data_IF_917097412965
#
_entry.id   IF_917097412965
#
_cell.length_a   1.000
_cell.length_b   1.000
_cell.length_c   1.000
_cell.angle_alpha   90.00
_cell.angle_beta   90.00
_cell.angle_gamma   90.00
#
_symmetry.space_group_name_H-M   'P 1'
#
loop_
_entity.id
_entity.type
_entity.pdbx_description
1 polymer ?
#
# COMPACT_ATOMS: atom_id res chain seq x y z
N UNK A 1 -56.07 6.19 5.76
CA UNK A 1 -55.44 7.22 4.50
C UNK A 1 -54.19 8.13 4.99
N UNK A 2 -54.16 8.57 6.19
CA UNK A 2 -52.63 9.99 6.69
C UNK A 2 -52.22 8.65 7.18
N UNK A 3 -52.06 6.92 8.06
CA UNK A 3 -50.78 6.12 8.41
C UNK A 3 -50.07 5.85 6.73
N UNK A 4 -50.99 5.83 5.91
CA UNK A 4 -50.31 5.42 4.77
C UNK A 4 -49.37 5.71 3.50
N UNK A 5 -50.12 7.21 3.40
CA UNK A 5 -48.94 8.46 3.58
C UNK A 5 -47.53 8.77 4.01
N UNK A 6 -47.77 8.53 5.74
CA UNK A 6 -46.06 8.72 6.04
C UNK A 6 -45.65 7.49 5.56
N UNK A 7 -46.21 6.13 5.77
CA UNK A 7 -45.29 4.73 4.84
C UNK A 7 -44.83 5.13 3.67
N UNK A 8 -45.50 5.84 2.83
CA UNK A 8 -44.98 6.23 1.39
C UNK A 8 -43.75 7.01 1.20
N UNK A 9 -44.17 7.97 2.49
CA UNK A 9 -42.98 8.91 2.61
C UNK A 9 -41.41 8.43 3.18
N UNK A 10 -41.65 7.75 4.25
CA UNK A 10 -40.34 6.70 4.22
C UNK A 10 -39.96 6.17 3.92
N UNK A 11 -40.76 5.20 3.30
CA UNK A 11 -40.12 4.50 2.10
C UNK A 11 -39.34 4.86 0.94
N UNK A 12 -40.23 6.08 0.36
CA UNK A 12 -39.14 7.03 -0.38
C UNK A 12 -38.21 7.71 -0.12
N UNK A 13 -38.34 8.25 1.73
CA UNK A 13 -36.79 9.01 1.72
C UNK A 13 -36.13 7.79 2.22
N UNK A 14 -36.68 5.96 2.39
CA UNK A 14 -35.32 5.57 2.38
C UNK A 14 -34.82 4.91 1.23
N UNK A 15 -35.07 4.33 -0.08
CA UNK A 15 -34.93 4.92 -1.03
C UNK A 15 -33.94 5.80 -1.51
N UNK A 16 -34.10 7.03 -1.54
CA UNK A 16 -33.05 8.17 -1.65
C UNK A 16 -32.01 7.90 -0.79
N UNK A 17 -32.11 7.73 0.29
CA UNK A 17 -31.23 7.15 1.36
C UNK A 17 -30.22 6.38 0.55
N UNK A 18 -30.94 5.27 0.29
CA UNK A 18 -29.93 3.80 0.00
C UNK A 18 -29.47 4.46 -1.02
N UNK A 19 -30.45 5.34 -2.43
CA UNK A 19 -29.82 5.09 -3.71
C UNK A 19 -28.63 6.46 -3.56
N UNK A 20 -28.97 7.29 -2.58
CA UNK A 20 -27.70 8.34 -2.26
C UNK A 20 -26.32 7.51 -1.50
N UNK A 21 -26.77 6.22 -0.48
CA UNK A 21 -25.43 5.76 -0.26
C UNK A 21 -24.65 4.87 -1.14
N UNK A 22 -25.63 4.15 -1.96
CA UNK A 22 -25.01 3.79 -3.06
C UNK A 22 -24.37 4.57 -4.27
N UNK A 23 -25.06 5.51 -4.45
CA UNK A 23 -24.17 6.30 -5.61
C UNK A 23 -22.70 6.98 -4.99
N UNK A 24 -22.83 7.50 -3.74
CA UNK A 24 -21.78 7.61 -2.49
C UNK A 24 -20.41 6.58 -2.96
N UNK A 25 -21.02 5.34 -2.25
CA UNK A 25 -20.17 3.92 -2.14
C UNK A 25 -19.74 3.61 -3.73
N UNK A 26 -20.33 3.87 -5.24
CA UNK A 26 -19.51 3.84 -6.40
C UNK A 26 -18.66 4.77 -6.62
N UNK A 27 -18.73 6.29 -6.07
CA UNK A 27 -17.43 7.14 -6.41
C UNK A 27 -16.59 7.58 -5.61
N UNK A 28 -16.37 6.91 -4.60
CA UNK A 28 -15.50 7.07 -3.37
C UNK A 28 -14.57 6.19 -3.56
N UNK A 29 -13.36 7.10 -3.85
CA UNK A 29 -11.85 6.16 -3.75
C UNK A 29 -12.11 5.67 -2.57
N UNK A 30 -10.92 4.65 -2.51
CA UNK A 30 -10.58 3.74 -0.98
C UNK A 30 -9.44 4.72 -0.55
N UNK A 31 -9.34 5.94 0.18
CA UNK A 31 -8.25 6.23 0.26
C UNK A 31 -7.73 5.73 2.12
N UNK A 32 -6.78 5.96 2.19
CA UNK A 32 -6.13 5.21 3.57
C UNK A 32 -4.81 6.21 3.80
N UNK A 33 -4.35 5.68 4.88
CA UNK A 33 -2.60 6.44 5.38
C UNK A 33 -1.91 4.88 5.80
N UNK A 34 -0.78 5.43 6.18
CA UNK A 34 0.18 4.77 7.05
C UNK A 34 -0.52 4.79 8.60
N UNK A 35 -0.25 3.38 8.87
CA UNK A 35 -0.65 3.71 10.58
C UNK A 35 0.19 3.99 11.22
N UNK A 36 1.47 4.68 11.20
CA UNK A 36 2.02 5.06 11.82
C UNK A 36 2.59 6.83 11.81
N UNK A 37 1.60 7.05 10.79
CA UNK A 37 1.75 8.60 10.70
C UNK A 37 0.49 8.99 11.30
N UNK A 38 -0.39 7.93 12.20
CA UNK A 38 -1.46 8.56 13.05
C UNK A 38 -0.78 8.56 14.45
N UNK A 39 -1.36 9.22 15.29
CA UNK A 39 -0.53 9.41 16.56
C UNK A 39 -2.02 9.04 17.60
N UNK A 40 -1.63 8.35 18.33
CA UNK A 40 -2.15 7.42 19.21
C UNK A 40 -1.43 6.84 20.34
N UNK A 41 -1.89 6.12 21.86
CA UNK A 41 -1.44 6.06 23.25
C UNK A 41 -1.90 4.46 23.13
N UNK A 42 -2.62 3.68 22.09
CA UNK A 42 -3.20 2.19 22.48
C UNK A 42 -3.56 1.59 20.91
N UNK A 43 -3.52 0.78 20.66
CA UNK A 43 -4.22 0.33 19.40
C UNK A 43 -5.35 0.76 18.62
N UNK A 44 -6.31 0.60 19.64
CA UNK A 44 -7.86 0.88 19.40
C UNK A 44 -7.76 2.03 19.58
N UNK A 45 -7.25 3.07 20.05
CA UNK A 45 -6.91 4.77 19.59
C UNK A 45 -6.84 4.60 18.46
N UNK A 46 -5.38 4.21 18.19
CA UNK A 46 -4.76 4.47 16.56
C UNK A 46 -6.17 3.64 15.30
N UNK A 47 -6.50 2.80 15.86
CA UNK A 47 -7.75 2.34 14.69
C UNK A 47 -8.65 3.45 14.27
N UNK A 48 -9.29 3.58 15.85
CA UNK A 48 -9.92 5.07 16.03
C UNK A 48 -10.01 6.00 15.31
N UNK A 49 -9.06 6.49 15.32
CA UNK A 49 -8.28 7.62 14.93
C UNK A 49 -8.04 7.76 13.34
N UNK A 50 -7.43 6.62 12.77
CA UNK A 50 -7.69 6.69 11.53
C UNK A 50 -9.14 6.68 11.10
N UNK A 51 -10.06 5.92 11.27
CA UNK A 51 -11.47 6.25 11.05
C UNK A 51 -12.05 7.98 11.56
N UNK A 52 -11.74 8.30 12.17
CA UNK A 52 -12.20 9.63 12.58
C UNK A 52 -11.50 10.67 11.67
N UNK A 53 -10.37 10.74 11.11
CA UNK A 53 -9.68 11.14 9.62
C UNK A 53 -10.37 10.66 8.65
N UNK A 54 -11.64 9.79 8.37
CA UNK A 54 -12.34 9.80 7.37
C UNK A 54 -11.79 8.91 6.10
N UNK A 55 -9.93 7.75 6.83
CA UNK A 55 -9.92 7.21 6.06
C UNK A 55 -10.48 5.98 6.22
N UNK A 56 -10.47 4.70 5.19
CA UNK A 56 -11.60 3.46 4.61
C UNK A 56 -9.94 2.39 4.76
N UNK A 57 -8.80 2.72 4.94
CA UNK A 57 -7.89 2.12 5.28
C UNK A 57 -6.67 2.24 5.84
N UNK A 58 -5.44 1.58 5.71
CA UNK A 58 -4.05 1.79 6.36
C UNK A 58 -3.02 0.67 6.19
N UNK A 59 -1.61 1.27 5.77
CA UNK A 59 -0.86 0.32 5.75
C UNK A 59 -0.29 -0.09 7.13
N UNK A 60 -0.33 -1.03 7.34
CA UNK A 60 0.14 -1.54 9.15
C UNK A 60 1.06 -1.95 9.18
N UNK A 61 2.75 -1.23 9.78
CA UNK A 61 3.81 -1.78 10.16
C UNK A 61 3.81 -1.87 11.60
N UNK A 62 3.31 -3.06 11.76
CA UNK A 62 3.26 -3.43 13.07
C UNK A 62 4.38 -2.96 14.29
N UNK A 63 5.14 -3.60 14.00
CA UNK A 63 6.41 -2.36 14.93
C UNK A 63 6.99 -0.84 15.06
N UNK A 64 6.13 -0.36 13.74
CA UNK A 64 6.21 1.28 13.76
C UNK A 64 5.12 1.58 14.14
N UNK A 65 3.80 1.07 14.09
CA UNK A 65 2.81 1.61 14.63
C UNK A 65 2.44 1.24 15.97
N UNK A 66 2.64 0.08 16.85
CA UNK A 66 1.98 -0.43 17.78
C UNK A 66 3.50 -0.28 18.91
N UNK A 67 2.98 0.06 20.03
CA UNK A 67 4.18 0.82 20.99
C UNK A 67 3.75 0.51 22.29
N UNK A 68 2.69 -0.09 22.72
CA UNK A 68 2.20 -0.61 24.13
C UNK A 68 2.00 -1.68 24.56
N UNK A 69 2.71 -3.04 23.11
CA UNK A 69 2.83 -4.58 23.50
C UNK A 69 3.92 -5.17 22.84
N UNK A 70 4.57 -6.02 22.87
CA UNK A 70 6.07 -6.54 22.04
C UNK A 70 5.19 -6.81 20.43
N UNK A 71 6.27 -6.17 19.45
CA UNK A 71 5.61 -6.35 17.84
C UNK A 71 6.37 -7.24 17.63
N UNK A 72 7.71 -7.95 17.73
CA UNK A 72 8.71 -8.82 17.23
C UNK A 72 7.84 -10.17 16.30
N UNK A 73 8.63 -10.56 15.66
CA UNK A 73 8.28 -11.85 14.75
C UNK A 73 7.39 -12.77 15.31
N UNK A 74 7.98 -13.40 16.24
CA UNK A 74 7.65 -14.26 17.50
C UNK A 74 6.13 -14.35 18.39
N UNK A 75 5.76 -12.92 18.57
CA UNK A 75 4.28 -12.55 19.20
C UNK A 75 3.09 -12.17 18.39
N UNK A 76 3.76 -12.54 16.56
CA UNK A 76 2.72 -12.01 15.94
C UNK A 76 2.01 -13.55 15.30
N UNK A 77 1.12 -14.01 16.95
CA UNK A 77 -0.09 -14.78 17.00
C UNK A 77 -1.29 -15.16 16.28
N UNK A 78 -1.62 -16.11 16.23
CA UNK A 78 -2.97 -16.41 15.51
C UNK A 78 -3.72 -15.43 16.64
N UNK A 79 -3.62 -15.53 17.55
CA UNK A 79 -4.84 -14.37 18.77
C UNK A 79 -4.55 -13.15 18.73
N UNK A 80 -3.18 -12.60 18.41
CA UNK A 80 -3.10 -11.01 17.84
C UNK A 80 -3.69 -10.48 16.92
N UNK A 81 -3.48 -11.15 15.74
CA UNK A 81 -4.10 -11.58 14.31
C UNK A 81 -5.62 -10.94 14.59
N UNK A 82 -5.95 -12.06 15.51
CA UNK A 82 -7.78 -11.94 15.04
C UNK A 82 -8.39 -10.64 16.31
N UNK A 83 -7.12 -10.72 17.33
CA UNK A 83 -7.73 -9.19 17.97
C UNK A 83 -7.53 -7.90 17.30
N UNK A 84 -6.33 -7.93 16.35
CA UNK A 84 -6.44 -6.70 16.01
C UNK A 84 -7.53 -6.64 14.61
N UNK A 85 -7.68 -8.11 14.00
CA UNK A 85 -8.86 -8.02 12.65
C UNK A 85 -10.46 -7.43 13.45
N UNK A 86 -10.74 -7.79 14.86
CA UNK A 86 -12.05 -7.27 15.17
C UNK A 86 -12.26 -5.90 15.18
N UNK A 87 -11.12 -5.35 15.93
CA UNK A 87 -10.62 -3.76 16.08
C UNK A 87 -10.77 -3.07 15.14
N UNK A 88 -10.24 -3.59 13.50
CA UNK A 88 -10.15 -2.99 12.47
C UNK A 88 -11.93 -3.39 11.95
N UNK A 89 -12.05 -4.29 12.05
CA UNK A 89 -13.73 -4.24 11.29
C UNK A 89 -14.73 -3.57 12.36
N UNK A 90 -14.63 -3.27 13.71
CA UNK A 90 -15.52 -2.34 14.64
C UNK A 90 -15.33 -1.11 13.85
N UNK A 91 -14.07 -0.31 13.46
CA UNK A 91 -13.88 0.71 13.38
C UNK A 91 -13.70 0.92 11.39
N UNK A 92 -14.52 0.12 10.95
CA UNK A 92 -14.37 -0.44 9.51
C UNK A 92 -13.75 0.29 8.88
N UNK A 93 -12.47 -0.12 9.56
CA UNK A 93 -10.93 0.71 8.50
C UNK A 93 -10.48 -1.34 8.27
N UNK A 94 -10.05 -1.22 6.83
CA UNK A 94 -9.63 -2.28 5.87
C UNK A 94 -7.99 -2.11 6.21
N UNK A 95 -7.15 -3.43 6.48
CA UNK A 95 -5.79 -3.49 6.31
C UNK A 95 -5.38 -3.62 4.96
N UNK A 96 -5.07 -2.58 4.08
CA UNK A 96 -4.87 -2.41 2.40
C UNK A 96 -3.49 -3.26 2.74
N UNK A 97 -2.20 -2.71 3.53
CA UNK A 97 -0.90 -3.92 3.45
C UNK A 97 -0.60 -3.87 4.74
N UNK A 98 -0.40 -5.12 4.61
CA UNK A 98 0.62 -5.47 6.23
C UNK A 98 2.31 -5.49 5.51
N UNK A 99 2.71 -4.10 6.06
CA UNK A 99 4.40 -4.19 5.86
C UNK A 99 5.34 -5.23 6.50
N UNK A 100 6.16 -5.37 5.65
CA UNK A 100 7.13 -6.71 5.59
C UNK A 100 8.42 -6.18 4.98
N UNK A 101 9.15 -5.03 5.67
CA UNK A 101 10.24 -4.74 4.68
C UNK A 101 11.76 -4.48 5.52
N UNK A 102 11.76 -6.07 5.10
CA UNK A 102 12.77 -7.01 5.38
C UNK A 102 13.46 -7.22 3.61
N UNK A 103 15.54 -7.10 3.88
CA UNK A 103 16.20 -7.13 2.98
C UNK A 103 16.17 -8.94 2.05
N UNK A 104 15.42 -9.14 1.84
CA UNK A 104 15.58 -10.36 0.42
C UNK A 104 16.86 -10.81 -0.26
N UNK A 105 17.97 -9.85 -0.34
CA UNK A 105 18.55 -9.60 -1.41
C UNK A 105 20.05 -9.79 -0.29
N UNK A 106 20.05 -10.14 0.63
CA UNK A 106 21.11 -9.49 1.99
C UNK A 106 22.15 -10.89 1.63
N UNK A 107 23.44 -10.75 1.32
CA UNK A 107 24.45 -11.81 1.21
C UNK A 107 24.70 -12.84 2.62
N UNK A 108 24.24 -12.49 3.74
CA UNK A 108 24.29 -13.12 4.98
C UNK A 108 23.17 -13.97 4.92
N UNK A 109 23.51 -15.38 4.94
CA UNK A 109 22.71 -16.59 4.22
C UNK A 109 21.85 -17.04 6.02
N UNK A 110 22.46 -16.34 7.21
CA UNK A 110 21.92 -16.26 8.67
C UNK A 110 20.73 -15.55 8.41
N UNK A 111 21.02 -13.99 8.01
CA UNK A 111 20.16 -12.80 7.99
C UNK A 111 19.07 -13.17 6.83
N UNK A 112 19.24 -13.86 5.89
CA UNK A 112 18.53 -14.64 4.94
C UNK A 112 17.06 -15.00 5.22
N UNK A 113 17.63 -16.67 5.38
CA UNK A 113 16.74 -17.46 6.33
C UNK A 113 16.19 -16.61 7.40
N UNK A 114 16.54 -16.14 8.61
CA UNK A 114 15.45 -15.03 9.75
C UNK A 114 14.51 -14.57 8.78
N UNK A 115 15.09 -13.57 7.49
CA UNK A 115 13.95 -12.75 6.78
C UNK A 115 12.90 -13.65 6.29
N UNK A 116 13.40 -14.50 5.37
CA UNK A 116 12.54 -15.25 5.03
C UNK A 116 11.04 -15.81 6.32
N UNK A 117 11.81 -16.36 7.10
CA UNK A 117 11.15 -17.23 8.36
C UNK A 117 9.65 -15.97 8.65
N UNK A 118 10.63 -14.53 8.54
CA UNK A 118 9.65 -12.90 9.03
C UNK A 118 8.85 -13.11 8.34
N UNK A 119 9.15 -13.17 7.01
CA UNK A 119 7.60 -12.90 5.67
C UNK A 119 6.59 -14.19 5.99
N UNK A 120 7.28 -15.42 5.95
CA UNK A 120 5.92 -16.41 6.73
C UNK A 120 4.97 -16.41 7.70
N UNK A 121 5.67 -15.85 8.78
CA UNK A 121 4.69 -15.29 9.73
C UNK A 121 4.23 -14.39 9.28
N UNK A 122 4.45 -12.93 8.67
CA UNK A 122 3.63 -12.08 8.34
C UNK A 122 2.69 -12.48 7.24
N UNK A 123 2.55 -13.58 6.31
CA UNK A 123 1.88 -14.36 5.39
C UNK A 123 0.41 -15.29 6.54
N UNK A 124 1.43 -15.82 6.99
CA UNK A 124 0.39 -16.44 8.65
C UNK A 124 -0.64 -15.68 9.27
N UNK A 125 0.33 -14.55 9.48
CA UNK A 125 -0.47 -12.85 10.37
C UNK A 125 -1.71 -12.44 9.42
N UNK A 126 -1.35 -12.20 8.19
CA UNK A 126 -2.28 -11.24 7.36
C UNK A 126 -3.46 -12.16 6.94
N UNK A 127 -3.31 -13.85 6.70
CA UNK A 127 -4.44 -14.41 6.29
C UNK A 127 -5.66 -14.18 7.23
N UNK A 128 -5.11 -14.62 8.44
CA UNK A 128 -6.12 -14.27 9.86
C UNK A 128 -6.10 -12.86 9.89
N UNK A 129 -5.49 -11.96 9.94
CA UNK A 129 -5.96 -10.77 10.03
C UNK A 129 -7.10 -10.17 8.96
N UNK A 130 -6.85 -10.71 7.75
CA UNK A 130 -7.68 -10.23 6.43
C UNK A 130 -7.25 -9.06 5.70
N UNK A 131 -5.73 -9.07 5.53
CA UNK A 131 -5.07 -8.21 5.12
C UNK A 131 -4.83 -7.79 3.47
N UNK A 132 -5.05 -6.68 2.57
CA UNK A 132 -5.16 -7.42 1.00
C UNK A 132 -3.64 -7.73 0.54
N UNK A 133 -2.76 -7.27 1.23
CA UNK A 133 -1.30 -7.60 0.91
C UNK A 133 -0.32 -7.80 1.85
N UNK A 134 0.68 -8.67 1.93
CA UNK A 134 1.73 -8.32 2.48
C UNK A 134 3.05 -7.55 1.90
N UNK A 135 2.74 -6.85 2.24
CA UNK A 135 3.85 -5.55 0.76
C UNK A 135 5.38 -5.78 1.57
N UNK A 136 6.03 -5.40 0.77
CA UNK A 136 7.37 -5.02 0.58
C UNK A 136 8.64 -3.89 -0.36
N UNK A 137 9.36 -3.52 -0.32
CA UNK A 137 10.58 -3.38 -1.01
C UNK A 137 11.53 -4.05 -1.80
N UNK A 138 12.79 -3.94 -2.49
CA UNK A 138 13.09 -5.37 -3.11
C UNK A 138 14.45 -5.05 -2.46
N UNK A 139 15.15 -4.04 -1.98
CA UNK A 139 16.28 -4.35 -0.80
C UNK A 139 17.30 -3.97 -1.88
N UNK A 140 18.89 -4.88 -1.22
CA UNK A 140 19.76 -4.43 -1.60
C UNK A 140 20.67 -5.82 -1.64
N UNK A 141 21.52 -5.89 -2.36
CA UNK A 141 22.23 -6.98 -2.31
C UNK A 141 23.99 -6.63 -1.18
N UNK A 142 23.36 -6.17 -0.36
CA UNK A 142 24.58 -5.99 1.23
C UNK A 142 23.73 -6.11 2.03
N UNK A 143 24.50 -6.02 3.16
CA UNK A 143 23.85 -6.52 4.66
C UNK A 143 23.71 -4.45 5.20
N UNK A 144 23.61 -3.46 4.81
CA UNK A 144 23.55 -2.62 5.09
C UNK A 144 22.78 -1.68 4.48
N UNK A 145 21.98 -2.33 3.65
CA UNK A 145 20.44 -2.08 2.72
C UNK A 145 20.74 -0.82 1.80
N UNK A 146 21.95 -0.60 1.05
CA UNK A 146 22.34 0.76 0.66
C UNK A 146 22.55 0.71 -0.97
N UNK A 147 22.37 1.09 -1.63
CA UNK A 147 21.95 1.62 -3.03
C UNK A 147 23.69 1.38 -3.50
N UNK A 148 23.56 0.35 -4.60
CA UNK A 148 25.16 0.22 -4.87
C UNK A 148 25.23 -0.10 -6.27
N UNK A 149 25.92 0.63 -7.16
CA UNK A 149 26.15 -0.22 -8.48
C UNK A 149 25.28 -1.83 -8.66
N UNK A 150 26.15 -2.71 -8.01
CA UNK A 150 25.68 -4.10 -7.86
C UNK A 150 24.00 -4.11 -7.41
N UNK A 151 23.42 -3.83 -7.74
CA UNK A 151 21.91 -3.12 -7.50
C UNK A 151 21.23 -3.43 -8.55
N UNK A 152 21.90 -2.79 -9.47
CA UNK A 152 21.32 -2.73 -11.13
C UNK A 152 21.68 -3.64 -11.98
N UNK A 153 22.46 -4.45 -11.78
CA UNK A 153 23.17 -5.53 -12.77
C UNK A 153 21.78 -6.66 -12.38
N UNK A 154 21.72 -7.57 -13.48
CA UNK A 154 21.26 -8.81 -13.44
C UNK A 154 21.32 -9.90 -12.73
N UNK A 155 22.65 -10.11 -12.37
CA UNK A 155 22.94 -11.50 -11.19
C UNK A 155 21.71 -10.56 -9.81
N UNK A 156 22.11 -9.29 -9.32
CA UNK A 156 21.24 -8.83 -8.19
C UNK A 156 19.52 -9.60 -8.64
N UNK A 157 19.22 -9.25 -10.07
CA UNK A 157 17.35 -8.95 -10.29
C UNK A 157 17.55 -10.86 -9.96
N UNK A 158 18.40 -11.80 -9.95
CA UNK A 158 18.56 -13.03 -10.29
C UNK A 158 18.07 -13.50 -8.20
N UNK A 159 19.07 -13.29 -7.84
CA UNK A 159 19.38 -13.31 -6.72
C UNK A 159 18.19 -12.94 -5.79
N UNK A 160 17.22 -11.82 -5.89
CA UNK A 160 16.00 -11.47 -5.41
C UNK A 160 15.25 -12.15 -5.59
N UNK A 161 14.97 -12.87 -7.46
CA UNK A 161 14.38 -13.49 -7.62
C UNK A 161 14.22 -15.00 -6.90
N UNK A 162 15.02 -15.07 -6.52
CA UNK A 162 15.64 -16.53 -6.44
C UNK A 162 14.85 -16.79 -4.29
N UNK A 163 15.72 -15.45 -3.90
CA UNK A 163 14.95 -15.46 -2.88
C UNK A 163 13.87 -15.43 -2.46
N UNK A 164 12.96 -14.24 -3.27
CA UNK A 164 11.66 -14.43 -3.32
C UNK A 164 10.55 -15.25 -3.49
N UNK A 165 10.79 -16.31 -4.51
CA UNK A 165 10.26 -17.53 -4.66
C UNK A 165 9.85 -18.36 -3.61
N UNK A 166 10.51 -19.14 -2.43
CA UNK A 166 10.30 -19.43 -1.68
C UNK A 166 9.42 -18.44 -0.76
N UNK A 167 8.91 -17.42 -0.69
CA UNK A 167 8.34 -16.49 0.08
C UNK A 167 6.61 -17.02 -0.68
N UNK A 168 6.66 -16.53 -1.90
CA UNK A 168 5.47 -16.49 -3.04
C UNK A 168 4.88 -17.73 -2.60
N UNK A 169 5.73 -19.00 -2.80
CA UNK A 169 5.37 -20.26 -3.15
C UNK A 169 4.72 -20.52 -1.37
N UNK A 170 4.97 -19.78 -0.49
CA UNK A 170 4.48 -19.92 0.74
C UNK A 170 3.14 -19.21 0.73
N UNK A 171 2.91 -17.85 0.48
CA UNK A 171 1.73 -17.05 -0.16
C UNK A 171 1.05 -18.16 -0.60
N UNK A 172 0.83 -18.82 -1.31
CA UNK A 172 0.19 -19.02 -2.27
C UNK A 172 -0.68 -20.49 -1.63
N UNK A 173 0.02 -21.15 -0.93
CA UNK A 173 -0.25 -21.77 0.02
C UNK A 173 -1.66 -21.70 0.97
N UNK A 174 -1.84 -20.67 1.46
CA UNK A 174 -2.73 -19.74 2.27
C UNK A 174 -3.57 -18.84 1.57
N UNK A 175 -3.30 -18.44 0.08
CA UNK A 175 -4.11 -17.71 -0.59
C UNK A 175 -3.74 -16.17 -0.08
N UNK A 176 -2.50 -15.91 0.37
CA UNK A 176 -2.14 -14.33 0.62
C UNK A 176 -1.16 -13.45 -0.60
N UNK A 177 -1.66 -12.47 -1.12
CA UNK A 177 -1.02 -11.93 -2.00
C UNK A 177 0.68 -11.23 -1.39
N UNK A 178 1.54 -11.83 -2.47
CA UNK A 178 2.65 -10.83 -1.91
C UNK A 178 2.97 -9.58 -2.80
N UNK A 179 3.07 -8.27 -2.36
CA UNK A 179 3.12 -6.87 -3.23
C UNK A 179 4.55 -6.34 -3.35
N UNK A 180 5.39 -6.47 -4.03
CA UNK A 180 6.46 -5.64 -4.27
C UNK A 180 6.41 -4.19 -4.99
N UNK A 181 7.43 -3.29 -4.09
CA UNK A 181 7.23 -1.73 -4.22
C UNK A 181 8.24 -1.73 -5.28
N UNK A 182 8.66 -1.46 -6.29
CA UNK A 182 9.46 -1.00 -7.31
C UNK A 182 9.92 0.59 -6.71
N UNK A 183 11.43 0.18 -6.70
CA UNK A 183 11.71 1.80 -5.95
C UNK A 183 13.32 2.01 -6.94
N UNK A 184 13.40 3.54 -7.03
CA UNK A 184 14.38 3.94 -8.17
C UNK A 184 15.83 3.22 -7.83
N UNK A 185 15.98 2.87 -6.60
CA UNK A 185 17.10 2.68 -5.68
C UNK A 185 17.76 1.68 -5.23
N UNK A 186 16.65 0.70 -5.75
CA UNK A 186 16.70 -0.82 -5.16
C UNK A 186 16.75 -1.59 -6.39
N UNK A 187 16.83 -2.79 -6.02
CA UNK A 187 17.56 -4.12 -7.19
C UNK A 187 15.82 -3.85 -8.45
N UNK A 188 14.84 -4.26 -7.85
CA UNK A 188 13.56 -3.64 -9.02
C UNK A 188 13.29 -2.06 -9.08
N UNK A 189 14.02 -1.48 -9.75
CA UNK A 189 13.73 0.20 -9.51
C UNK A 189 13.41 0.85 -11.31
N UNK A 190 12.49 -0.70 -11.93
CA UNK A 190 11.29 0.06 -12.70
C UNK A 190 10.40 -1.18 -13.28
N UNK A 191 9.38 -0.59 -14.42
CA UNK A 191 8.39 -1.17 -14.50
C UNK A 191 9.42 -2.82 -15.15
N UNK A 192 10.32 -2.58 -16.33
CA UNK A 192 10.79 -3.61 -16.96
C UNK A 192 11.31 -5.01 -16.06
N UNK A 193 12.08 -4.32 -14.80
CA UNK A 193 12.34 -5.20 -14.07
C UNK A 193 11.57 -6.11 -12.92
N UNK A 194 10.88 -4.81 -12.89
CA UNK A 194 8.64 -5.90 -12.27
C UNK A 194 8.56 -6.68 -13.31
N UNK A 195 8.25 -6.34 -14.34
CA UNK A 195 7.90 -7.54 -15.12
C UNK A 195 8.61 -8.39 -15.12
N UNK A 196 9.91 -8.78 -14.90
CA UNK A 196 10.53 -9.92 -15.17
C UNK A 196 10.69 -10.57 -13.80
N UNK A 197 11.03 -9.97 -13.00
CA UNK A 197 10.31 -10.52 -11.48
C UNK A 197 8.99 -11.61 -11.69
N UNK A 198 7.77 -10.49 -11.93
CA UNK A 198 6.64 -11.56 -12.53
C UNK A 198 6.39 -12.81 -12.55
N UNK A 199 7.24 -12.73 -14.65
CA UNK A 199 7.25 -12.98 -15.15
C UNK A 199 8.02 -14.47 -15.16
N UNK A 200 9.02 -14.54 -14.12
CA UNK A 200 10.29 -15.30 -13.76
C UNK A 200 9.41 -16.29 -12.66
N UNK A 201 8.70 -15.86 -11.42
CA UNK A 201 7.72 -16.46 -10.37
C UNK A 201 6.79 -16.92 -11.21
N UNK A 202 5.73 -16.29 -12.11
CA UNK A 202 5.20 -16.79 -12.59
C UNK A 202 3.50 -17.08 -11.80
N UNK A 203 3.32 -16.40 -10.48
CA UNK A 203 2.44 -17.03 -9.16
C UNK A 203 0.96 -15.51 -9.83
N UNK A 204 0.01 -15.81 -9.65
CA UNK A 204 -1.21 -14.67 -9.61
C UNK A 204 -1.01 -14.50 -8.01
N UNK A 205 0.10 -14.76 -6.49
CA UNK A 205 -0.30 -14.61 -5.69
C UNK A 205 1.41 -13.37 -5.39
N UNK A 206 1.95 -13.09 -6.33
CA UNK A 206 2.73 -12.14 -6.73
C UNK A 206 2.23 -10.80 -7.40
N UNK A 207 1.93 -9.77 -6.90
CA UNK A 207 1.53 -8.21 -7.14
C UNK A 207 2.65 -7.31 -7.10
N UNK A 208 1.65 -5.80 -7.30
CA UNK A 208 2.89 -5.02 -7.22
C UNK A 208 2.37 -3.65 -6.23
N UNK A 209 2.77 -2.89 -5.24
CA UNK A 209 2.65 -1.61 -5.02
C UNK A 209 3.09 -0.57 -5.90
N UNK A 210 2.28 0.18 -6.24
CA UNK A 210 2.85 1.05 -7.37
C UNK A 210 2.97 2.58 -6.24
N UNK A 211 3.90 2.89 -6.24
CA UNK A 211 4.16 4.45 -5.87
C UNK A 211 5.04 4.90 -6.64
N UNK A 212 4.57 5.91 -7.52
CA UNK A 212 4.86 6.33 -8.51
C UNK A 212 5.92 7.48 -8.41
N UNK A 213 6.52 8.32 -6.78
CA UNK A 213 7.32 9.03 -6.55
C UNK A 213 8.78 8.09 -6.44
N UNK A 214 8.38 6.98 -5.59
CA UNK A 214 9.50 5.89 -5.65
C UNK A 214 9.99 5.41 -6.99
N UNK A 215 9.29 5.71 -7.79
CA UNK A 215 10.42 5.34 -9.43
C UNK A 215 11.00 7.02 -10.03
N UNK A 216 10.95 8.33 -9.11
CA UNK A 216 11.95 8.95 -9.29
C UNK A 216 13.00 9.30 -8.67
N UNK A 217 14.14 9.75 -9.37
CA UNK A 217 15.01 10.89 -8.61
C UNK A 217 15.78 11.97 -9.14
N UNK A 218 16.79 12.45 -9.01
CA UNK A 218 16.86 13.86 -9.27
C UNK A 218 17.40 13.80 -10.94
N UNK A 219 17.08 13.08 -11.53
CA UNK A 219 17.90 12.61 -12.97
C UNK A 219 16.81 12.38 -13.68
N UNK A 220 15.73 11.46 -13.29
CA UNK A 220 14.63 11.58 -14.26
C UNK A 220 13.19 12.15 -13.91
N UNK A 221 13.75 12.70 -13.14
CA UNK A 221 11.81 13.01 -12.55
C UNK A 221 11.37 14.06 -13.82
N UNK A 222 11.95 15.20 -14.58
CA UNK A 222 10.92 15.63 -15.48
C UNK A 222 10.30 14.74 -16.68
N UNK A 223 10.91 13.31 -16.09
CA UNK A 223 10.00 12.18 -17.59
C UNK A 223 9.11 11.47 -16.51
N UNK A 224 8.49 12.18 -15.04
CA UNK A 224 7.35 11.69 -14.46
C UNK A 224 6.53 11.17 -15.31
N UNK A 225 5.50 11.70 -16.09
CA UNK A 225 4.42 11.21 -16.94
C UNK A 225 4.75 10.01 -17.86
N UNK A 226 5.68 9.99 -18.37
CA UNK A 226 6.70 9.03 -19.50
C UNK A 226 6.62 7.68 -18.30
N UNK A 227 6.96 7.70 -17.50
CA UNK A 227 7.61 6.44 -16.71
C UNK A 227 6.22 6.11 -15.62
N UNK A 228 5.47 7.05 -15.87
CA UNK A 228 4.10 6.16 -14.81
C UNK A 228 3.22 5.82 -15.93
N UNK A 229 3.02 5.96 -17.17
CA UNK A 229 2.10 5.71 -18.77
C UNK A 229 3.32 4.05 -18.69
N UNK A 230 4.59 3.98 -18.90
CA UNK A 230 4.67 3.47 -18.92
C UNK A 230 4.85 1.79 -17.89
N UNK A 231 4.79 2.32 -16.51
CA UNK A 231 4.34 1.62 -15.57
C UNK A 231 3.49 0.96 -15.56
N UNK A 232 2.34 1.70 -16.03
CA UNK A 232 0.69 1.34 -16.11
C UNK A 232 0.84 0.20 -17.25
N UNK A 233 1.28 0.98 -18.41
CA UNK A 233 1.45 -0.09 -19.65
C UNK A 233 1.63 -1.59 -19.44
N UNK A 234 2.68 -1.35 -18.13
CA UNK A 234 3.73 -2.86 -17.87
C UNK A 234 2.76 -3.74 -17.31
N UNK A 235 2.76 -3.28 -16.37
CA UNK A 235 2.31 -3.88 -14.68
C UNK A 235 0.83 -3.60 -14.10
N UNK A 236 0.19 -2.49 -15.20
CA UNK A 236 -1.23 -2.01 -14.83
C UNK A 236 -2.05 -3.20 -13.93
N UNK A 237 -1.79 -4.49 -14.85
CA UNK A 237 -3.28 -5.42 -14.40
C UNK A 237 -2.64 -5.87 -12.94
N UNK A 238 -1.32 -5.92 -13.03
CA UNK A 238 -0.56 -6.38 -11.54
C UNK A 238 -0.55 -5.40 -10.19
N UNK A 239 -1.17 -4.48 -10.64
CA UNK A 239 -1.21 -3.12 -9.58
C UNK A 239 -2.08 -3.83 -8.25
N UNK A 240 -2.03 -4.08 -7.33
CA UNK A 240 -2.70 -4.33 -5.87
C UNK A 240 -3.39 -3.02 -5.33
N UNK A 241 -2.46 -2.44 -4.61
CA UNK A 241 -2.91 -1.42 -4.28
C UNK A 241 -1.22 0.02 -4.60
N UNK A 242 -2.15 1.20 -4.31
CA UNK A 242 -1.37 2.36 -4.64
C UNK A 242 -0.50 2.99 -3.54
N UNK A 243 0.71 3.84 -3.22
CA UNK A 243 0.84 4.68 -2.40
C UNK A 243 0.79 6.02 -3.32
N UNK A 244 0.32 7.03 -2.54
CA UNK A 244 -0.05 7.83 -2.82
C UNK A 244 1.01 9.19 -2.36
N UNK A 245 1.94 10.02 -2.76
CA UNK A 245 2.59 11.08 -1.99
C UNK A 245 3.01 11.92 -3.41
N UNK A 246 3.37 13.42 -3.39
CA UNK A 246 3.99 14.53 -4.21
C UNK A 246 5.33 14.28 -3.66
N UNK A 247 6.10 15.25 -4.74
CA UNK A 247 7.40 15.40 -4.77
C UNK A 247 7.50 16.94 -5.35
N UNK A 248 8.57 17.27 -4.20
CA UNK A 248 9.11 18.85 -5.24
C UNK A 248 10.91 19.16 -5.26
N UNK A 249 11.08 20.12 -5.74
CA UNK A 249 12.54 19.96 -6.72
C UNK A 249 13.07 21.17 -5.52
N UNK A 250 13.68 20.68 -4.52
CA UNK A 250 14.43 22.18 -4.03
C UNK A 250 16.04 21.75 -3.05
N UNK A 251 16.61 23.01 -3.92
CA UNK A 251 18.18 22.77 -3.90
C UNK A 251 18.97 21.71 -5.08
N UNK A 252 18.10 21.34 -5.84
CA UNK A 252 18.40 20.35 -6.76
C UNK A 252 18.20 18.92 -6.79
N UNK A 253 17.53 18.91 -5.15
CA UNK A 253 17.18 17.36 -5.05
C UNK A 253 15.75 17.24 -4.90
N UNK A 254 15.32 16.01 -5.08
CA UNK A 254 13.82 15.74 -5.33
C UNK A 254 13.55 15.26 -3.45
N UNK A 255 12.77 16.06 -3.20
CA UNK A 255 11.76 15.71 -1.84
C UNK A 255 10.77 15.10 -1.86
N UNK A 256 10.00 14.16 -1.39
CA UNK A 256 9.08 13.78 -1.19
C UNK A 256 8.15 14.35 -0.15
N UNK A 257 6.81 14.76 -0.43
CA UNK A 257 5.99 15.57 0.26
C UNK A 257 4.67 14.68 0.21
N UNK A 258 3.46 15.11 1.04
CA UNK A 258 2.39 14.90 1.21
C UNK A 258 1.63 15.53 -0.58
N UNK A 259 0.72 14.14 -0.50
CA UNK A 259 -0.06 14.97 -1.75
C UNK A 259 -0.99 16.43 -2.12
N UNK A 260 -0.87 17.21 -2.92
CA UNK A 260 -1.05 18.24 -2.96
C UNK A 260 -0.40 19.25 -2.43
N UNK A 261 0.78 19.40 -2.33
CA UNK A 261 1.68 20.20 -1.84
C UNK A 261 3.59 20.24 -3.06
N UNK A 262 3.33 19.55 -3.61
CA UNK A 262 4.06 19.27 -4.67
C UNK A 262 3.65 19.98 -5.97
N UNK A 263 4.57 19.16 -6.77
CA UNK A 263 4.42 19.43 -8.24
C UNK A 263 4.12 18.17 -9.57
N UNK A 264 3.36 17.16 -9.38
CA UNK A 264 2.80 16.20 -9.29
C UNK A 264 1.43 16.20 -9.93
N UNK A 265 1.51 16.04 -11.09
CA UNK A 265 0.34 15.91 -11.87
C UNK A 265 -0.67 14.82 -11.56
N UNK A 266 -1.25 14.61 -11.07
CA UNK A 266 -2.20 13.15 -10.38
C UNK A 266 -3.44 13.31 -11.22
N UNK A 267 -3.64 14.33 -12.48
CA UNK A 267 -4.96 13.43 -13.44
C UNK A 267 -4.53 12.19 -14.42
N UNK A 268 -3.62 11.73 -14.57
CA UNK A 268 -2.94 10.81 -15.00
C UNK A 268 -3.73 9.06 -14.30
N UNK A 269 -2.95 9.24 -12.98
CA UNK A 269 -2.99 8.35 -11.98
C UNK A 269 -4.43 8.02 -11.63
N UNK A 270 -5.06 8.87 -11.31
CA UNK A 270 -6.70 9.12 -11.00
C UNK A 270 -7.74 8.86 -12.21
N UNK A 271 -7.56 9.19 -13.51
CA UNK A 271 -8.10 8.63 -14.45
C UNK A 271 -7.81 7.21 -14.49
N UNK A 272 -6.79 6.63 -14.51
CA UNK A 272 -6.49 5.40 -14.52
C UNK A 272 -6.73 4.45 -13.14
N UNK A 273 -7.10 5.06 -11.86
CA UNK A 273 -7.69 4.35 -10.92
C UNK A 273 -9.14 4.10 -11.48
N UNK A 274 -9.99 5.56 -11.97
CA UNK A 274 -11.02 5.41 -11.98
C UNK A 274 -11.99 4.83 -12.94
N UNK A 275 -10.66 4.10 -14.24
CA UNK A 275 -11.21 4.02 -15.39
C UNK A 275 -11.05 2.20 -15.40
N UNK A 276 -10.23 1.49 -14.48
CA UNK A 276 -9.32 0.25 -14.48
C UNK A 276 -9.48 -0.64 -13.36
N UNK A 277 -9.53 0.48 -12.07
CA UNK A 277 -9.52 -0.07 -10.92
C UNK A 277 -9.97 0.95 -9.76
N UNK A 278 -11.25 1.36 -9.68
CA UNK A 278 -12.03 2.31 -9.22
C UNK A 278 -12.15 1.08 -7.76
N UNK A 279 -12.04 0.47 -7.13
CA UNK A 279 -11.89 -0.40 -5.63
C UNK A 279 -11.13 -0.38 -4.95
N UNK A 280 -9.38 0.14 -5.98
CA UNK A 280 -7.88 -0.03 -5.27
C UNK A 280 -7.63 0.35 -3.80
N UNK A 281 -7.03 0.03 -3.16
CA UNK A 281 -6.80 0.64 -2.05
C UNK A 281 -5.78 1.66 -2.59
N UNK A 282 -6.02 3.02 -2.01
CA UNK A 282 -4.68 3.94 -1.84
C UNK A 282 -4.63 4.76 -0.88
N UNK A 283 -3.01 4.33 -0.73
CA UNK A 283 -2.75 4.82 0.51
C UNK A 283 -1.59 6.18 0.73
N UNK A 284 -2.06 7.42 1.22
CA UNK A 284 -1.26 8.40 1.77
C UNK A 284 -0.16 8.43 2.10
N UNK A 285 1.17 8.48 1.49
CA UNK A 285 2.30 8.57 2.46
C UNK A 285 2.76 9.88 2.27
N UNK A 286 3.96 10.19 3.73
CA UNK A 286 4.32 11.22 4.04
C UNK A 286 3.48 12.57 4.66
N UNK A 287 2.57 11.97 4.94
CA UNK A 287 1.79 12.20 6.47
C UNK A 287 1.97 12.57 7.30
N UNK A 288 1.47 13.19 7.83
CA UNK A 288 1.07 13.67 9.45
C UNK A 288 0.13 14.19 10.03
N UNK A 289 -0.47 13.94 11.33
CA UNK A 289 -1.61 14.38 12.11
C UNK A 289 -1.85 16.07 11.79
N UNK A 290 -1.31 17.25 10.92
CA UNK A 290 -1.57 18.41 10.71
C UNK A 290 -1.56 18.24 9.35
N UNK A 291 -1.36 17.39 7.78
CA UNK A 291 -1.60 17.45 6.95
C UNK A 291 -2.53 16.66 6.22
N UNK A 292 -2.58 15.19 6.83
CA UNK A 292 -3.57 14.10 6.45
C UNK A 292 -4.62 14.11 5.23
N UNK A 293 -5.75 15.19 6.77
CA UNK A 293 -6.88 15.34 5.92
C UNK A 293 -6.85 16.52 4.60
N UNK A 294 -5.79 17.12 4.88
CA UNK A 294 -5.74 18.08 3.19
C UNK A 294 -4.99 17.26 2.53
N UNK A 295 -4.41 16.47 2.56
CA UNK A 295 -3.78 15.23 1.48
C UNK A 295 -4.83 14.99 1.06
N UNK A 296 -5.85 13.73 1.73
CA UNK A 296 -6.76 13.08 1.07
C UNK A 296 -8.38 13.67 0.86
N UNK A 297 -8.46 14.91 1.55
CA UNK A 297 -9.85 15.89 0.55
C UNK A 297 -9.06 16.23 -0.73
N UNK A 298 -7.51 16.55 -0.96
CA UNK A 298 -6.88 17.29 -2.44
C UNK A 298 -7.11 15.80 -3.40
N UNK A 299 -6.85 14.54 -2.58
CA UNK A 299 -7.00 13.59 -4.32
C UNK A 299 -8.69 12.90 -4.30
N UNK A 300 -9.15 12.98 -3.06
CA UNK A 300 -11.36 13.29 -3.62
C UNK A 300 -11.79 14.52 -4.31
N UNK A 301 -11.21 15.73 -4.19
CA UNK A 301 -11.86 16.56 -5.03
C UNK A 301 -11.60 16.37 -6.21
N UNK A 302 -9.91 16.23 -6.43
CA UNK A 302 -9.27 15.62 -7.98
C UNK A 302 -10.04 14.64 -8.78
N UNK A 303 -10.09 13.71 -7.51
CA UNK A 303 -11.03 12.36 -8.18
C UNK A 303 -12.37 12.79 -8.75
N UNK A 304 -13.14 13.34 -7.95
CA UNK A 304 -14.18 14.07 -7.84
C UNK A 304 -14.89 14.54 -9.34
N UNK A 305 -13.85 15.42 -9.56
CA UNK A 305 -13.27 16.53 -10.72
C UNK A 305 -13.29 16.03 -12.37
N UNK A 306 -12.88 14.59 -12.06
CA UNK A 306 -12.72 13.69 -13.42
C UNK A 306 -13.46 13.27 -13.73
#
# INVERSE_FOLDING_TARGET
MFLELRKMRSIGAIREYQKSSETRRENCMRIGIRAHDVKADTFEGLVKEIHNEGMHCCQLAVPKAVHEFPTQKEVLTPGMALYMKEVFAENKVDVAVLGCYQNLATPDEAALKDTIDTYKRHIVFASLLGAGVVGTETGACNTEYRTEPFSFTEEALEIFIKNLRPVVEYAEKLGVIVAIEPVCRHIVNNAKRARKVLDAIDSPNLQIIFDPVNLLDESNYQEYPAIFKEFVEILGPDIATIHAKDFKIENGKLLSCACGTGQMDYEFLLRYIKGHKPHIHVLLEDTNPSNAQQARQFMEEKYASL
#
